data_IF_491012915412
#
_entry.id   IF_491012915412
#
_cell.length_a   1.000
_cell.length_b   1.000
_cell.length_c   1.000
_cell.angle_alpha   90.00
_cell.angle_beta   90.00
_cell.angle_gamma   90.00
#
_symmetry.space_group_name_H-M   'P 1'
#
loop_
_entity.id
_entity.type
_entity.pdbx_description
1 polymer ?
#
# COMPACT_ATOMS: atom_id res chain seq x y z
N UNK A 1 20.07 -16.76 25.81
CA UNK A 1 18.89 -16.19 26.17
C UNK A 1 18.69 -14.76 25.83
N UNK A 2 19.97 -14.07 25.16
CA UNK A 2 19.30 -12.51 24.60
C UNK A 2 18.51 -12.31 22.81
N UNK A 3 17.98 -13.40 22.40
CA UNK A 3 17.09 -12.98 21.04
C UNK A 3 15.49 -12.55 21.50
N UNK A 4 15.45 -13.37 22.51
CA UNK A 4 13.93 -13.64 22.69
C UNK A 4 13.10 -12.27 23.34
N UNK A 5 14.45 -11.70 23.67
CA UNK A 5 13.87 -9.98 24.86
C UNK A 5 14.15 -9.16 23.72
N UNK A 6 14.80 -9.05 22.66
CA UNK A 6 14.95 -8.23 21.50
C UNK A 6 14.08 -8.39 20.67
N UNK A 7 13.17 -9.18 20.23
CA UNK A 7 11.98 -9.57 19.15
C UNK A 7 10.87 -8.77 19.88
N UNK A 8 10.80 -8.93 21.07
CA UNK A 8 9.50 -8.66 21.60
C UNK A 8 9.36 -6.97 21.88
N UNK A 9 10.55 -6.62 21.90
CA UNK A 9 10.88 -5.02 22.44
C UNK A 9 11.06 -4.46 20.83
N UNK A 10 11.62 -4.73 19.98
CA UNK A 10 11.54 -4.07 18.37
C UNK A 10 9.70 -4.11 18.30
N UNK A 11 9.02 -5.40 18.52
CA UNK A 11 7.80 -5.44 17.78
C UNK A 11 6.89 -4.29 18.92
N UNK A 12 7.09 -4.78 20.06
CA UNK A 12 6.02 -3.26 20.79
C UNK A 12 6.62 -1.82 20.22
N UNK A 13 7.98 -1.33 20.26
CA UNK A 13 8.44 -0.10 19.35
C UNK A 13 7.05 0.18 18.07
N UNK A 14 7.34 -1.05 17.21
CA UNK A 14 6.78 -0.79 15.60
C UNK A 14 5.25 -0.52 16.08
N UNK A 15 4.82 -1.62 17.01
CA UNK A 15 2.89 -1.30 17.32
C UNK A 15 2.80 -0.08 17.74
N UNK A 16 3.77 0.54 18.87
CA UNK A 16 3.40 2.11 19.52
C UNK A 16 3.54 3.23 18.45
N UNK A 17 4.82 2.89 17.71
CA UNK A 17 5.01 3.90 16.59
C UNK A 17 3.85 4.22 15.22
N UNK A 18 3.69 2.87 15.16
CA UNK A 18 2.55 2.36 13.95
C UNK A 18 1.23 3.50 14.97
N UNK A 19 0.34 2.81 15.59
CA UNK A 19 -0.22 3.90 17.01
C UNK A 19 -0.59 5.48 17.01
N UNK A 20 1.02 5.83 17.05
CA UNK A 20 1.35 7.28 16.96
C UNK A 20 0.94 7.99 15.38
N UNK A 21 1.59 7.29 14.60
CA UNK A 21 1.41 7.50 13.50
C UNK A 21 -0.25 7.42 12.53
N UNK A 22 -0.81 6.57 12.89
CA UNK A 22 -2.03 7.06 12.67
C UNK A 22 -2.51 8.07 13.01
N UNK A 23 -2.25 8.50 14.23
CA UNK A 23 -3.21 9.62 14.76
C UNK A 23 -2.80 10.98 14.33
N UNK A 24 -1.03 11.12 14.51
CA UNK A 24 -0.63 12.39 14.01
C UNK A 24 -0.18 12.48 13.07
N UNK A 25 0.10 11.66 12.09
CA UNK A 25 1.29 11.33 10.89
C UNK A 25 2.60 11.52 11.16
N UNK A 26 3.78 11.30 10.62
CA UNK A 26 4.64 11.22 10.45
C UNK A 26 5.30 12.52 11.03
N UNK A 27 5.02 13.34 10.44
CA UNK A 27 5.54 14.71 10.53
C UNK A 27 5.15 15.67 12.05
N UNK A 28 4.08 15.16 12.05
CA UNK A 28 3.34 15.26 13.30
C UNK A 28 3.97 15.21 14.97
N UNK A 29 4.48 13.50 14.72
CA UNK A 29 4.82 12.77 15.89
C UNK A 29 6.47 12.73 16.44
N UNK A 30 6.63 12.90 17.44
CA UNK A 30 7.96 12.89 18.18
C UNK A 30 8.50 11.52 18.81
N UNK A 31 10.03 11.30 18.57
CA UNK A 31 10.38 10.03 19.18
C UNK A 31 9.68 9.80 20.62
N UNK A 32 9.80 11.14 21.40
CA UNK A 32 9.42 11.26 22.79
C UNK A 32 7.90 10.13 23.19
N UNK A 33 7.07 10.90 22.58
CA UNK A 33 5.65 10.12 22.42
C UNK A 33 5.78 8.29 21.86
N UNK A 34 6.12 8.20 20.94
CA UNK A 34 6.45 6.70 20.66
C UNK A 34 7.09 5.86 21.73
N UNK A 35 8.02 6.32 22.51
CA UNK A 35 9.17 5.49 23.33
C UNK A 35 7.86 5.61 24.80
N UNK A 36 7.01 6.75 24.98
CA UNK A 36 6.00 6.24 25.98
C UNK A 36 4.96 5.60 25.82
N UNK A 37 4.29 5.40 24.28
CA UNK A 37 3.32 4.35 24.01
C UNK A 37 4.11 2.97 23.93
N UNK A 38 5.17 3.35 23.89
CA UNK A 38 5.85 1.85 23.86
C UNK A 38 6.18 1.13 25.26
N UNK A 39 5.92 2.15 26.26
CA UNK A 39 6.19 2.18 27.80
C UNK A 39 7.79 1.84 27.89
N UNK A 40 8.67 2.43 27.12
CA UNK A 40 10.25 2.50 27.12
C UNK A 40 10.95 3.22 27.58
N UNK A 41 12.13 3.72 27.70
CA UNK A 41 12.74 5.36 27.64
C UNK A 41 13.33 5.07 25.99
N UNK A 42 13.45 6.73 25.86
CA UNK A 42 13.46 7.39 24.10
C UNK A 42 15.41 6.48 23.80
N UNK A 43 16.12 6.45 25.10
CA UNK A 43 17.45 6.12 24.46
C UNK A 43 17.29 4.71 23.95
N UNK A 44 16.79 4.16 24.57
CA UNK A 44 15.83 2.50 23.76
C UNK A 44 15.50 2.57 22.52
N UNK A 45 14.95 2.88 22.28
CA UNK A 45 14.21 3.50 21.19
C UNK A 45 14.91 3.71 20.07
N UNK A 46 16.15 5.28 20.21
CA UNK A 46 17.21 5.41 19.63
C UNK A 46 18.08 4.14 19.47
N UNK A 47 18.41 2.87 20.38
CA UNK A 47 18.67 2.09 20.01
C UNK A 47 19.00 1.21 18.67
N UNK A 48 17.40 0.86 19.06
CA UNK A 48 16.40 -0.15 17.30
C UNK A 48 16.56 0.91 16.64
N UNK A 49 15.84 2.04 16.36
CA UNK A 49 15.47 2.72 15.49
C UNK A 49 16.22 4.35 15.79
N UNK A 50 17.00 4.04 14.99
CA UNK A 50 18.26 5.68 14.69
C UNK A 50 17.39 6.79 14.54
N UNK A 51 16.86 6.80 13.66
CA UNK A 51 16.22 8.19 13.35
C UNK A 51 14.05 7.71 13.58
N UNK A 52 13.62 8.70 13.40
CA UNK A 52 12.26 8.40 12.91
C UNK A 52 11.70 8.29 11.14
N UNK A 53 12.69 7.99 10.79
CA UNK A 53 12.53 7.52 9.20
C UNK A 53 12.95 6.35 8.97
N UNK A 54 13.75 6.06 9.57
CA UNK A 54 14.16 4.49 9.39
C UNK A 54 13.04 3.30 11.03
N UNK A 55 12.44 4.16 11.35
CA UNK A 55 11.30 3.43 11.86
C UNK A 55 10.07 3.26 11.20
N UNK A 56 10.00 4.61 10.47
CA UNK A 56 8.35 4.78 9.72
C UNK A 56 8.94 3.30 8.76
N UNK A 57 9.85 3.72 8.02
CA UNK A 57 10.68 2.40 6.68
C UNK A 57 10.13 0.95 7.47
N UNK A 58 10.60 0.96 8.64
CA UNK A 58 10.64 -0.72 9.23
C UNK A 58 8.99 -0.60 9.57
N UNK A 59 7.99 0.40 9.61
CA UNK A 59 6.81 -0.49 9.82
C UNK A 59 6.24 -0.46 8.29
N UNK A 60 6.71 0.14 7.31
CA UNK A 60 6.70 -0.55 5.92
C UNK A 60 6.97 -1.64 5.24
N UNK A 61 7.93 -1.66 5.84
CA UNK A 61 8.48 -3.17 5.13
C UNK A 61 8.04 -4.41 6.13
N UNK A 62 7.02 -4.15 7.29
CA UNK A 62 6.12 -4.88 7.97
C UNK A 62 4.78 -4.89 7.25
N UNK A 63 4.59 -3.69 6.84
CA UNK A 63 3.08 -3.90 6.47
C UNK A 63 3.29 -4.59 4.76
N UNK A 64 4.16 -4.18 3.80
CA UNK A 64 4.42 -4.79 2.71
C UNK A 64 4.60 -6.05 2.81
N UNK A 65 5.46 -6.58 3.79
CA UNK A 65 5.72 -8.12 4.29
C UNK A 65 4.46 -9.12 4.54
N UNK A 66 3.54 -8.69 5.44
CA UNK A 66 2.05 -8.88 5.49
C UNK A 66 1.38 -9.22 4.14
N UNK A 67 1.10 -7.87 3.34
CA UNK A 67 0.40 -7.91 1.81
C UNK A 67 1.26 -8.65 1.12
N UNK A 68 2.13 -8.33 0.55
CA UNK A 68 2.45 -8.70 -0.78
C UNK A 68 2.69 -10.19 -1.12
N UNK A 69 2.73 -11.22 -0.10
CA UNK A 69 2.36 -12.44 -0.38
C UNK A 69 1.18 -12.87 -0.95
N UNK A 70 -0.04 -12.42 -0.25
CA UNK A 70 -1.32 -12.75 -0.97
C UNK A 70 -1.58 -11.90 -2.14
N UNK A 71 -0.90 -10.85 -2.39
CA UNK A 71 -0.71 -10.71 -4.03
C UNK A 71 -0.10 -11.27 -4.59
N UNK A 72 1.02 -11.54 -4.73
CA UNK A 72 2.10 -12.75 -5.17
C UNK A 72 1.35 -13.57 -5.87
N UNK A 73 0.68 -14.35 -4.56
CA UNK A 73 -0.24 -15.39 -4.76
C UNK A 73 -1.18 -15.45 -5.99
N UNK A 74 -1.99 -14.66 -5.88
CA UNK A 74 -3.31 -14.20 -6.62
C UNK A 74 -2.64 -14.24 -7.83
N UNK A 75 -1.80 -13.00 -8.74
CA UNK A 75 -0.73 -12.94 -10.02
C UNK A 75 -0.88 -14.78 -10.07
N UNK A 76 -0.04 -15.45 -9.18
CA UNK A 76 0.56 -16.60 -10.04
C UNK A 76 -0.84 -17.72 -9.86
N UNK A 77 -1.85 -17.08 -9.52
CA UNK A 77 -2.87 -18.14 -9.07
C UNK A 77 -3.22 -18.57 -11.02
N UNK A 78 -4.35 -20.23 -10.72
CA UNK A 78 -4.77 -20.30 -12.19
C UNK A 78 -6.26 -19.58 -12.38
N UNK A 79 -6.90 -18.42 -11.40
CA UNK A 79 -7.40 -17.64 -11.77
C UNK A 79 -7.65 -17.36 -13.51
N UNK A 80 -9.05 -16.91 -14.17
CA UNK A 80 -9.34 -16.47 -14.87
C UNK A 80 -8.83 -14.96 -14.88
N UNK A 81 -8.45 -14.28 -16.10
CA UNK A 81 -7.38 -13.52 -15.72
C UNK A 81 -8.66 -11.94 -15.64
N UNK A 82 -10.07 -11.58 -16.15
CA UNK A 82 -10.60 -10.54 -15.21
C UNK A 82 -10.74 -11.15 -13.82
N UNK A 83 -10.96 -11.88 -13.52
CA UNK A 83 -10.98 -12.10 -11.79
C UNK A 83 -9.62 -12.26 -10.88
N UNK A 84 -8.35 -12.30 -12.01
CA UNK A 84 -7.23 -11.95 -11.04
C UNK A 84 -7.47 -10.12 -11.13
N UNK A 85 -7.55 -9.30 -11.58
CA UNK A 85 -8.07 -8.29 -11.58
C UNK A 85 -8.94 -7.03 -11.05
N UNK A 86 -9.80 -8.03 -10.82
CA UNK A 86 -10.97 -8.04 -9.83
C UNK A 86 -10.86 -8.18 -8.40
N UNK A 87 -9.45 -9.00 -8.09
CA UNK A 87 -9.03 -9.86 -7.06
C UNK A 87 -7.94 -8.52 -6.26
N UNK A 88 -6.87 -8.27 -7.78
CA UNK A 88 -6.37 -7.57 -7.19
C UNK A 88 -6.78 -6.02 -6.98
N UNK A 89 -7.43 -5.52 -8.06
CA UNK A 89 -8.12 -3.96 -7.28
C UNK A 89 -8.81 -4.04 -5.62
N UNK A 90 -9.27 -5.21 -5.53
CA UNK A 90 -10.13 -5.15 -3.94
C UNK A 90 -9.28 -5.46 -2.69
N UNK A 91 -8.22 -6.49 -3.31
CA UNK A 91 -6.60 -6.53 -2.28
C UNK A 91 -6.70 -5.09 -2.03
N UNK A 92 -5.51 -4.60 -2.89
CA UNK A 92 -5.05 -3.18 -3.09
C UNK A 92 -5.58 -1.74 -2.50
N UNK A 93 -7.24 -2.49 -2.51
CA UNK A 93 -8.11 -1.00 -2.26
C UNK A 93 -8.33 -1.53 -0.63
N UNK A 94 -8.41 -2.51 -0.48
CA UNK A 94 -8.61 -3.23 1.31
C UNK A 94 -6.86 -2.51 1.93
N UNK A 95 -6.11 -2.88 1.01
CA UNK A 95 -4.81 -2.54 1.97
C UNK A 95 -5.16 -1.06 2.24
N UNK A 96 -4.89 -0.07 1.39
CA UNK A 96 -4.80 1.39 1.29
C UNK A 96 -5.90 1.74 2.50
N UNK A 97 -6.98 1.10 2.50
CA UNK A 97 -7.96 1.40 3.16
C UNK A 97 -8.08 1.22 4.77
N UNK A 98 -7.25 0.11 4.72
CA UNK A 98 -7.37 -0.05 6.34
C UNK A 98 -5.72 0.35 6.80
N UNK A 99 -4.66 1.19 6.48
CA UNK A 99 -3.66 1.86 6.70
C UNK A 99 -3.51 3.22 5.97
N UNK A 100 -4.20 4.04 6.32
CA UNK A 100 -4.96 5.86 5.74
C UNK A 100 -3.34 6.33 5.73
N UNK A 101 -2.24 6.10 6.42
CA UNK A 101 -0.94 6.83 6.23
C UNK A 101 -0.22 5.66 5.18
N UNK A 102 -0.68 4.86 4.51
CA UNK A 102 0.26 4.31 3.24
C UNK A 102 0.11 4.81 2.11
N UNK A 103 -1.10 5.25 1.73
CA UNK A 103 -0.95 6.09 0.71
C UNK A 103 -0.11 7.40 0.17
N UNK A 104 -0.17 7.64 1.58
CA UNK A 104 0.65 9.20 1.84
C UNK A 104 1.96 9.00 1.77
N UNK A 105 2.24 7.71 2.48
CA UNK A 105 3.89 7.40 2.31
C UNK A 105 4.29 7.08 0.93
N UNK A 106 3.82 6.20 0.23
CA UNK A 106 3.88 5.65 -1.20
C UNK A 106 4.42 6.81 -1.90
N UNK A 107 3.28 7.98 -1.96
CA UNK A 107 3.54 9.47 -2.71
C UNK A 107 4.64 10.13 -2.43
N UNK A 108 5.25 10.25 -0.87
CA UNK A 108 6.10 10.42 -0.31
C UNK A 108 7.37 10.29 -0.89
N UNK A 109 7.83 8.52 -0.30
CA UNK A 109 8.90 7.72 -0.95
C UNK A 109 8.94 7.84 -2.24
N UNK A 110 8.00 7.71 -3.06
CA UNK A 110 8.25 7.58 -4.85
C UNK A 110 9.16 8.55 -4.99
N UNK A 111 9.22 10.01 -4.54
CA UNK A 111 9.73 11.03 -5.00
C UNK A 111 10.81 11.22 -4.06
N UNK A 112 10.98 10.89 -2.83
CA UNK A 112 12.17 10.87 -2.11
C UNK A 112 13.49 9.31 -1.79
N UNK A 113 13.53 8.42 -1.99
CA UNK A 113 13.66 7.46 -2.19
C UNK A 113 13.11 6.12 -2.76
N UNK A 114 13.01 6.43 -4.08
CA UNK A 114 12.37 5.46 -5.32
C UNK A 114 13.08 4.27 -4.94
N UNK A 115 14.57 4.15 -4.78
CA UNK A 115 15.40 3.14 -4.52
C UNK A 115 15.10 2.04 -3.37
N UNK A 116 14.70 2.43 -2.03
CA UNK A 116 14.30 1.89 -1.06
C UNK A 116 13.04 1.81 -1.39
N UNK A 117 11.80 1.87 -1.52
CA UNK A 117 10.70 1.73 -2.12
C UNK A 117 10.69 0.23 -3.40
N UNK A 118 11.30 0.56 -4.37
CA UNK A 118 11.92 -0.21 -5.17
C UNK A 118 12.72 -1.81 -4.47
N UNK A 119 13.28 -1.33 -3.34
CA UNK A 119 13.92 -2.75 -2.84
C UNK A 119 12.88 -3.11 -1.85
N UNK A 120 12.05 -2.61 -1.39
CA UNK A 120 11.03 -3.79 -0.30
C UNK A 120 10.42 -4.22 -1.29
N UNK A 121 9.79 -3.38 -2.63
CA UNK A 121 8.44 -4.35 -3.44
C UNK A 121 9.47 -5.63 -3.86
N UNK A 122 10.51 -5.49 -4.40
CA UNK A 122 11.52 -6.42 -4.90
C UNK A 122 11.86 -7.57 -3.87
N UNK A 123 12.04 -7.16 -2.80
CA UNK A 123 12.52 -8.09 -1.37
C UNK A 123 11.09 -9.19 -0.94
N UNK A 124 9.99 -8.99 -1.35
CA UNK A 124 8.87 -9.55 -1.67
C UNK A 124 8.37 -10.65 -2.74
N UNK A 125 9.32 -10.92 -3.73
CA UNK A 125 9.30 -11.41 -5.13
C UNK A 125 8.62 -11.16 -6.11
N UNK A 126 8.40 -9.59 -5.83
CA UNK A 126 7.05 -9.24 -7.09
C UNK A 126 8.11 -8.47 -7.93
N UNK A 127 8.20 -9.35 -9.58
CA UNK A 127 9.03 -8.65 -10.50
C UNK A 127 8.35 -7.79 -10.88
N UNK A 128 7.84 -6.72 -11.58
CA UNK A 128 7.28 -5.62 -12.20
C UNK A 128 7.06 -6.67 -13.96
N UNK A 129 8.53 -7.16 -14.05
CA UNK A 129 8.67 -7.93 -15.18
C UNK A 129 7.45 -9.00 -15.15
N UNK A 130 7.40 -10.00 -14.91
CA UNK A 130 6.68 -11.18 -14.47
C UNK A 130 5.40 -10.91 -14.53
N UNK A 131 4.91 -9.61 -14.10
CA UNK A 131 3.53 -9.04 -14.27
C UNK A 131 3.40 -8.63 -15.72
N UNK A 132 4.30 -7.73 -16.55
CA UNK A 132 3.99 -7.66 -17.63
C UNK A 132 3.62 -8.49 -18.57
N UNK A 133 4.73 -9.67 -18.32
CA UNK A 133 4.50 -11.08 -19.28
C UNK A 133 3.51 -11.49 -19.11
N UNK A 134 2.99 -11.71 -18.00
CA UNK A 134 1.58 -12.30 -17.49
C UNK A 134 0.42 -11.52 -18.66
N UNK A 135 0.58 -9.95 -18.18
CA UNK A 135 -0.34 -9.26 -19.40
C UNK A 135 -0.60 -9.56 -20.87
N UNK A 136 1.18 -9.54 -21.12
CA UNK A 136 1.21 -9.71 -22.89
C UNK A 136 0.93 -10.90 -23.45
N UNK A 137 0.65 -12.15 -22.49
CA UNK A 137 0.06 -13.41 -22.58
C UNK A 137 -1.15 -13.39 -23.00
N UNK A 138 -1.87 -12.81 -22.10
CA UNK A 138 -3.10 -12.34 -22.32
C UNK A 138 -3.69 -11.49 -23.29
N UNK A 139 -3.47 -10.64 -24.17
CA UNK A 139 -3.02 -9.78 -25.14
C UNK A 139 -3.08 -10.56 -26.41
N UNK A 140 -1.42 -11.36 -26.54
CA UNK A 140 -1.33 -12.23 -27.64
C UNK A 140 -2.82 -13.59 -28.00
N UNK A 141 -3.42 -14.02 -26.56
CA UNK A 141 -4.31 -14.77 -26.82
C UNK A 141 -5.42 -14.01 -27.55
N UNK A 142 -5.88 -12.82 -27.30
CA UNK A 142 -7.19 -12.11 -27.27
C UNK A 142 -7.92 -11.90 -26.69
N UNK A 143 -7.71 -11.95 -25.09
CA UNK A 143 -8.19 -12.28 -23.92
C UNK A 143 -8.77 -10.80 -23.69
N UNK A 144 -7.70 -10.10 -23.75
CA UNK A 144 -7.57 -8.24 -23.78
C UNK A 144 -7.09 -7.66 -25.20
N UNK A 145 -7.24 -6.66 -25.14
CA UNK A 145 -6.56 -5.44 -26.20
C UNK A 145 -5.30 -5.55 -25.70
N UNK A 146 -4.48 -5.34 -26.84
CA UNK A 146 -3.33 -5.02 -27.03
C UNK A 146 -2.86 -3.47 -26.59
N UNK A 147 -1.72 -3.28 -25.78
CA UNK A 147 -1.75 -2.13 -25.40
C UNK A 147 -0.46 -1.88 -24.64
N UNK A 148 0.25 -0.97 -23.91
CA UNK A 148 1.38 -1.13 -22.79
C UNK A 148 0.96 -2.32 -21.53
N UNK A 149 1.48 -2.65 -21.37
CA UNK A 149 1.66 -3.72 -20.06
C UNK A 149 1.64 -2.26 -18.85
N UNK A 150 2.58 -1.70 -18.98
CA UNK A 150 3.09 -0.55 -18.03
C UNK A 150 1.71 0.27 -18.05
N UNK A 151 0.93 1.03 -18.95
CA UNK A 151 -0.34 1.44 -18.62
C UNK A 151 -1.44 1.05 -17.42
N UNK A 152 -1.55 -0.61 -18.49
CA UNK A 152 -2.36 -1.06 -17.48
C UNK A 152 -2.50 -1.15 -16.08
N UNK A 153 -0.95 -1.90 -15.44
CA UNK A 153 -0.78 -1.59 -14.31
C UNK A 153 -0.96 -0.23 -13.14
N UNK A 154 -0.25 0.91 -14.32
CA UNK A 154 0.07 2.35 -13.83
C UNK A 154 -1.83 2.80 -13.48
N UNK A 155 -2.62 2.65 -14.60
CA UNK A 155 -3.91 3.15 -14.51
C UNK A 155 -4.68 1.79 -13.18
N UNK A 156 -4.58 0.82 -13.15
CA UNK A 156 -5.17 0.36 -11.49
C UNK A 156 -4.95 0.59 -10.58
N UNK A 157 -2.93 0.62 -10.45
CA UNK A 157 -2.53 1.99 -9.25
C UNK A 157 -3.02 3.23 -8.90
N UNK A 158 -2.88 3.97 -10.07
CA UNK A 158 -3.70 5.44 -10.02
C UNK A 158 -5.26 5.65 -9.66
N UNK A 159 -5.94 4.66 -10.50
CA UNK A 159 -7.13 5.12 -10.26
C UNK A 159 -7.55 4.37 -8.61
N UNK A 160 -6.67 3.70 -8.19
CA UNK A 160 -7.25 3.07 -6.61
C UNK A 160 -6.16 4.24 -5.67
N UNK A 161 -5.20 4.27 -5.88
CA UNK A 161 -4.62 5.36 -4.85
C UNK A 161 -4.64 6.86 -4.57
N UNK A 162 -5.17 7.09 -5.74
CA UNK A 162 -5.72 8.88 -5.79
C UNK A 162 -6.57 9.12 -5.13
N UNK A 163 -8.02 8.56 -5.28
CA UNK A 163 -9.11 8.67 -4.48
C UNK A 163 -8.73 9.15 -2.89
N UNK A 164 -7.70 7.88 -2.40
CA UNK A 164 -7.33 7.78 -0.75
C UNK A 164 -6.43 9.00 -0.76
N UNK A 165 -4.87 9.02 -1.66
CA UNK A 165 -4.40 10.05 -0.85
C UNK A 165 -5.07 11.68 -1.19
N UNK A 166 -5.93 11.70 -2.07
CA UNK A 166 -6.27 13.28 -2.31
C UNK A 166 -7.44 13.47 -1.84
N UNK A 167 -7.33 12.15 -0.62
CA UNK A 167 -9.14 12.84 0.58
C UNK A 167 -9.09 14.32 1.00
N UNK A 168 -8.38 14.68 1.06
CA UNK A 168 -8.59 16.23 1.96
C UNK A 168 -9.23 17.12 0.70
N UNK A 169 -8.66 17.34 -0.46
CA UNK A 169 -9.16 17.85 -1.33
C UNK A 169 -10.48 17.22 -1.91
N UNK A 170 -10.68 16.15 -2.21
CA UNK A 170 -11.57 15.55 -2.50
C UNK A 170 -12.80 15.59 -1.73
N UNK A 171 -12.78 15.35 -0.65
CA UNK A 171 -13.69 15.86 0.26
C UNK A 171 -14.37 17.10 0.73
N UNK A 172 -13.52 17.97 0.44
CA UNK A 172 -13.72 19.39 0.11
C UNK A 172 -14.51 19.96 -0.94
N UNK A 173 -13.99 19.45 -2.02
CA UNK A 173 -14.14 19.73 -3.29
C UNK A 173 -15.64 19.53 -3.81
N UNK A 174 -15.63 17.75 -3.72
CA UNK A 174 -17.16 16.57 -4.18
C UNK A 174 -17.91 16.69 -3.50
N UNK A 175 -17.67 16.61 -1.87
CA UNK A 175 -18.48 16.39 -1.02
C UNK A 175 -18.86 17.56 0.41
N UNK A 176 -18.49 18.88 0.11
CA UNK A 176 -18.40 19.71 0.81
C UNK A 176 -18.07 19.66 2.38
N UNK A 177 -17.30 19.27 2.77
CA UNK A 177 -16.75 18.44 3.91
C UNK A 177 -17.12 17.19 4.49
N UNK A 178 -18.14 16.79 3.73
CA UNK A 178 -18.63 15.65 4.76
C UNK A 178 -18.11 14.26 4.24
N UNK A 179 -17.02 14.19 5.09
CA UNK A 179 -16.15 13.01 5.58
C UNK A 179 -17.06 11.40 5.52
N UNK A 180 -17.92 11.31 6.02
CA UNK A 180 -18.93 10.45 5.93
C UNK A 180 -19.25 9.71 4.58
N UNK A 181 -19.67 10.78 3.88
CA UNK A 181 -20.34 10.32 2.31
C UNK A 181 -19.27 10.20 1.24
N UNK A 182 -18.03 11.10 1.67
CA UNK A 182 -16.42 10.82 1.12
C UNK A 182 -16.21 8.88 1.34
N UNK A 183 -16.39 8.61 2.63
CA UNK A 183 -15.95 7.30 3.07
C UNK A 183 -16.60 6.36 2.39
N UNK A 184 -18.06 6.35 2.15
CA UNK A 184 -19.53 5.76 1.22
C UNK A 184 -18.73 5.39 0.03
N UNK A 185 -18.50 6.65 -0.73
CA UNK A 185 -18.05 6.76 -2.03
C UNK A 185 -16.78 6.24 -2.19
N UNK A 186 -15.77 6.13 -1.02
CA UNK A 186 -14.55 5.02 -1.41
C UNK A 186 -14.67 3.92 -1.53
N UNK A 187 -15.51 3.26 -0.30
CA UNK A 187 -15.95 2.02 -0.42
C UNK A 187 -16.85 1.21 -1.41
N UNK A 188 -17.60 1.77 -2.36
CA UNK A 188 -18.48 1.68 -3.41
C UNK A 188 -17.16 1.91 -5.06
N UNK A 189 -16.01 2.84 -4.46
CA UNK A 189 -15.08 2.95 -5.32
C UNK A 189 -14.17 1.57 -6.02
N UNK A 190 -14.11 0.69 -5.35
CA UNK A 190 -13.85 -0.48 -5.90
C UNK A 190 -14.25 -1.21 -6.95
N UNK A 191 -15.95 -1.09 -6.74
CA UNK A 191 -16.57 -1.75 -8.03
C UNK A 191 -16.41 -0.73 -9.29
N UNK A 192 -16.84 0.75 -8.97
CA UNK A 192 -16.57 1.23 -10.03
C UNK A 192 -15.10 1.05 -10.84
N UNK A 193 -13.71 1.25 -10.32
CA UNK A 193 -12.17 0.77 -10.64
C UNK A 193 -12.36 -0.53 -11.62
N UNK A 194 -12.83 -1.71 -10.63
CA UNK A 194 -12.87 -2.93 -11.30
C UNK A 194 -13.89 -3.06 -13.14
N UNK A 195 -15.09 -2.34 -12.90
CA UNK A 195 -15.78 -2.34 -14.04
C UNK A 195 -14.98 -0.96 -15.10
N UNK A 196 -14.50 -0.18 -14.55
CA UNK A 196 -13.94 0.57 -15.46
C UNK A 196 -12.50 0.05 -16.21
N UNK A 197 -11.40 -0.52 -15.38
CA UNK A 197 -10.52 -1.31 -16.37
C UNK A 197 -11.02 -2.23 -16.78
N UNK A 198 -11.95 -3.52 -16.49
CA UNK A 198 -11.99 -4.73 -17.42
C UNK A 198 -13.23 -4.10 -18.50
N UNK A 199 -14.00 -3.41 -18.58
CA UNK A 199 -14.82 -2.62 -19.93
C UNK A 199 -13.55 -1.65 -20.68
N UNK A 200 -12.19 -1.28 -20.27
CA UNK A 200 -11.39 -0.80 -21.15
C UNK A 200 -10.74 -1.79 -21.75
N UNK A 201 -10.11 -3.02 -21.08
CA UNK A 201 -9.66 -3.66 -21.38
C UNK A 201 -10.25 -5.08 -22.20
N UNK A 202 -11.31 -5.63 -21.71
CA UNK A 202 -11.72 -6.87 -22.30
C UNK A 202 -12.39 -6.73 -23.30
N UNK A 203 -12.14 -8.30 -24.63
CA UNK A 203 -12.25 -8.00 -26.25
C UNK A 203 -14.03 -8.44 -26.13
N UNK A 204 -14.84 -7.71 -26.20
CA UNK A 204 -15.87 -8.48 -26.30
C UNK A 204 -16.74 -9.08 -27.72
#
# INVERSE_FOLDING_TARGET
MNTIKKDNTEQKILNAAQNVFMKKGMDGSRMQEIADEAGINKALLHYYFRTKQKLFEAIFKRLFKKAFPSIREMIFSDLPFDKKIETFIDKYMDILLKNPYLPLFILKEINRDPQFLASVIRSQGVNPTEVFKSFEKEMEKGTIRKMDPKDLLINMLALSIFPIAARPLMTEMFFNGNKNEYKKFLLERKNTVKEFILNSILIK
#
